data_IF_974702692562
#
_entry.id   IF_974702692562
#
_cell.length_a   1.000
_cell.length_b   1.000
_cell.length_c   1.000
_cell.angle_alpha   90.00
_cell.angle_beta   90.00
_cell.angle_gamma   90.00
#
_symmetry.space_group_name_H-M   'P 1'
#
loop_
_entity.id
_entity.type
_entity.pdbx_description
1 polymer ?
#
# COMPACT_ATOMS: atom_id res chain seq x y z
N UNK A 1 26.82 -10.46 -11.12
CA UNK A 1 25.67 -10.59 -10.12
C UNK A 1 25.04 -9.66 -9.93
N UNK A 2 23.45 -9.94 -10.16
CA UNK A 2 22.43 -8.36 -9.89
C UNK A 2 22.28 -8.31 -8.73
N UNK A 3 22.54 -7.74 -8.11
CA UNK A 3 21.80 -7.21 -6.63
C UNK A 3 20.34 -7.28 -6.70
N UNK A 4 19.62 -8.58 -6.18
CA UNK A 4 18.52 -8.66 -6.00
C UNK A 4 17.88 -7.45 -4.81
N UNK A 5 17.61 -6.07 -4.96
CA UNK A 5 17.27 -4.93 -4.22
C UNK A 5 15.50 -5.29 -4.26
N UNK A 6 15.14 -5.17 -3.45
CA UNK A 6 14.02 -4.82 -2.66
C UNK A 6 13.43 -3.14 -2.37
N UNK A 7 12.40 -2.91 -2.62
CA UNK A 7 11.86 -1.51 -2.03
C UNK A 7 10.72 -1.64 -0.87
N UNK A 8 11.20 -1.12 -0.08
CA UNK A 8 10.26 -1.32 1.36
C UNK A 8 10.20 0.01 1.80
N UNK A 9 8.87 0.34 1.88
CA UNK A 9 8.25 1.76 2.78
C UNK A 9 8.02 1.41 3.82
N UNK A 10 8.15 2.31 4.69
CA UNK A 10 8.15 2.53 6.30
C UNK A 10 6.89 4.19 6.33
N UNK A 11 6.38 3.92 7.13
CA UNK A 11 5.26 4.53 7.49
C UNK A 11 5.71 5.37 8.77
N UNK A 12 6.40 6.46 8.93
CA UNK A 12 7.39 7.95 9.63
C UNK A 12 6.07 8.60 9.95
N UNK A 13 5.80 9.14 11.56
CA UNK A 13 4.69 9.86 11.53
C UNK A 13 5.64 11.39 11.76
N UNK A 14 5.17 12.20 11.11
CA UNK A 14 5.73 13.56 10.87
C UNK A 14 5.04 14.61 11.16
N UNK A 15 5.88 15.99 11.71
CA UNK A 15 4.96 17.01 12.25
C UNK A 15 5.76 18.50 11.21
N UNK A 16 4.88 19.58 11.31
CA UNK A 16 5.37 20.97 10.35
C UNK A 16 6.31 21.22 11.63
N UNK A 17 7.60 21.74 11.33
CA UNK A 17 8.20 22.20 12.42
C UNK A 17 8.12 23.78 12.20
N UNK A 18 7.23 24.26 13.03
CA UNK A 18 6.92 25.89 12.68
C UNK A 18 6.70 25.92 14.27
N UNK A 19 7.41 27.31 14.46
CA UNK A 19 7.01 27.78 15.83
C UNK A 19 6.09 28.67 16.26
N UNK A 20 5.21 29.68 14.97
CA UNK A 20 4.46 30.17 14.76
C UNK A 20 3.14 29.23 14.23
N UNK A 21 2.23 29.31 15.26
CA UNK A 21 0.99 28.67 15.06
C UNK A 21 0.00 28.97 13.61
N UNK A 22 -0.05 30.16 13.27
CA UNK A 22 -0.64 30.76 12.28
C UNK A 22 -0.10 30.19 10.98
N UNK A 23 1.81 30.18 10.69
CA UNK A 23 2.26 29.73 9.76
C UNK A 23 1.48 28.20 9.41
N UNK A 24 1.90 27.44 10.99
CA UNK A 24 1.67 25.79 11.07
C UNK A 24 0.47 25.58 10.46
N UNK A 25 -0.65 26.16 10.46
CA UNK A 25 -2.36 26.30 10.06
C UNK A 25 -2.50 26.22 8.86
N UNK A 26 -1.38 27.56 8.42
CA UNK A 26 -1.61 27.37 7.06
C UNK A 26 -0.87 26.38 5.86
N UNK A 27 0.20 25.87 6.68
CA UNK A 27 0.93 24.72 5.74
C UNK A 27 -0.04 23.36 5.72
N UNK A 28 -0.93 23.20 7.07
CA UNK A 28 -2.04 22.21 7.09
C UNK A 28 -2.90 22.51 5.91
N UNK A 29 -3.37 23.62 5.93
CA UNK A 29 -4.25 23.89 4.92
C UNK A 29 -3.66 23.96 3.94
N UNK A 30 -2.42 24.38 3.37
CA UNK A 30 -2.18 24.13 1.93
C UNK A 30 -2.55 22.46 1.61
N UNK A 31 -1.48 21.75 2.71
CA UNK A 31 -1.42 20.37 2.53
C UNK A 31 -2.79 19.52 2.28
N UNK A 32 -3.73 19.99 3.01
CA UNK A 32 -5.23 19.51 2.48
C UNK A 32 -5.80 19.84 1.36
N UNK A 33 -5.33 21.07 0.79
CA UNK A 33 -6.22 21.69 -0.65
C UNK A 33 -4.79 20.89 -1.45
N UNK A 34 -4.00 20.36 -1.23
CA UNK A 34 -3.06 19.61 -2.31
C UNK A 34 -3.55 17.68 -1.99
N UNK A 35 -3.85 17.49 -0.61
CA UNK A 35 -4.89 16.07 -0.77
C UNK A 35 -5.68 15.83 -1.69
N UNK A 36 -6.86 17.47 -1.99
CA UNK A 36 -8.23 17.38 -2.33
C UNK A 36 -7.59 17.07 -3.94
N UNK A 37 -6.31 18.02 -4.13
CA UNK A 37 -6.29 18.30 -5.89
C UNK A 37 -6.09 17.00 -6.18
N UNK A 38 -4.80 16.27 -5.57
CA UNK A 38 -4.46 15.01 -6.27
C UNK A 38 -5.61 13.93 -6.17
N UNK A 39 -6.60 13.85 -5.16
CA UNK A 39 -7.60 13.36 -5.18
C UNK A 39 -8.57 13.22 -6.70
N UNK A 40 -8.98 14.47 -6.65
CA UNK A 40 -9.43 15.36 -8.55
C UNK A 40 -8.63 14.77 -9.23
N UNK A 41 -6.78 15.01 -8.99
CA UNK A 41 -6.37 14.53 -10.43
C UNK A 41 -5.77 12.84 -10.41
N UNK A 42 -6.19 12.34 -9.33
CA UNK A 42 -6.22 10.76 -9.45
C UNK A 42 -7.44 10.06 -10.18
N UNK A 43 -8.60 10.64 -9.98
CA UNK A 43 -9.56 10.15 -10.90
C UNK A 43 -9.39 10.47 -12.12
N UNK A 44 -9.50 11.61 -12.16
CA UNK A 44 -8.63 12.40 -13.91
C UNK A 44 -8.03 11.30 -14.25
N UNK A 45 -6.63 10.73 -14.10
CA UNK A 45 -6.18 10.11 -14.83
C UNK A 45 -6.57 8.55 -15.08
N UNK A 46 -7.12 7.85 -14.08
CA UNK A 46 -7.77 7.13 -14.33
C UNK A 46 -9.04 7.02 -15.81
N UNK A 47 -9.67 7.71 -16.00
CA UNK A 47 -10.59 8.40 -16.23
C UNK A 47 -10.32 9.04 -18.15
N UNK A 48 -8.80 8.96 -17.79
CA UNK A 48 -8.84 10.22 -18.98
C UNK A 48 -7.71 8.81 -19.96
N UNK A 49 -6.76 8.27 -19.18
CA UNK A 49 -6.27 6.92 -19.67
C UNK A 49 -7.59 5.65 -20.40
N UNK A 50 -8.64 5.58 -20.04
CA UNK A 50 -9.63 4.92 -19.94
C UNK A 50 -10.29 5.33 -21.63
N UNK A 51 -10.67 6.85 -21.65
CA UNK A 51 -11.35 7.49 -22.48
C UNK A 51 -10.15 7.16 -23.97
N UNK A 52 -9.08 7.47 -23.57
CA UNK A 52 -8.09 7.05 -24.63
C UNK A 52 -8.23 5.81 -25.47
N UNK A 53 -8.02 4.78 -24.30
CA UNK A 53 -8.06 3.03 -24.69
C UNK A 53 -9.36 3.21 -25.51
N UNK A 54 -10.50 3.66 -25.09
CA UNK A 54 -12.10 3.58 -25.77
C UNK A 54 -12.38 4.14 -27.21
N UNK A 55 -11.59 5.52 -27.00
CA UNK A 55 -11.50 6.11 -28.24
C UNK A 55 -10.55 5.41 -29.29
N UNK A 56 -9.78 4.49 -29.22
CA UNK A 56 -9.64 3.43 -30.69
C UNK A 56 -10.13 2.28 -30.37
N UNK A 57 -11.19 2.10 -29.87
CA UNK A 57 -12.52 1.33 -30.18
C UNK A 57 -13.56 1.39 -31.39
N UNK A 58 -13.44 3.06 -30.95
CA UNK A 58 -14.76 3.46 -31.43
C UNK A 58 -13.91 4.06 -32.90
N UNK A 59 -12.60 3.96 -33.45
CA UNK A 59 -12.13 4.43 -34.18
C UNK A 59 -11.94 2.96 -35.21
N UNK A 60 -11.51 1.84 -34.41
CA UNK A 60 -11.35 0.60 -35.49
C UNK A 60 -13.20 0.44 -36.26
N UNK A 61 -13.18 0.66 -37.58
CA UNK A 61 -14.45 -0.03 -38.33
C UNK A 61 -14.16 -1.16 -38.84
N UNK A 62 -12.83 -1.57 -39.34
CA UNK A 62 -13.15 -2.66 -40.62
C UNK A 62 -10.80 -3.07 -39.97
N UNK A 63 -10.82 -4.29 -40.29
CA UNK A 63 -9.97 -4.62 -39.78
C UNK A 63 -8.57 -3.70 -40.70
N UNK A 64 -9.37 -3.58 -42.27
CA UNK A 64 -8.40 -2.57 -43.25
C UNK A 64 -7.89 -1.33 -42.62
N UNK A 65 -8.83 -0.55 -41.80
CA UNK A 65 -8.57 1.01 -41.04
C UNK A 65 -8.02 0.72 -39.48
N UNK A 66 -6.29 0.79 -39.70
CA UNK A 66 -6.08 0.64 -38.80
C UNK A 66 -5.01 2.44 -38.23
N UNK A 67 -6.23 2.54 -36.83
CA UNK A 67 -5.68 3.74 -36.40
C UNK A 67 -4.55 3.57 -35.24
N UNK A 68 -3.62 4.52 -35.26
CA UNK A 68 -2.33 3.69 -34.30
C UNK A 68 -2.53 5.20 -33.48
N UNK A 69 -2.70 4.75 -32.42
CA UNK A 69 -2.69 5.76 -31.17
C UNK A 69 -1.20 5.87 -31.01
N UNK A 70 -0.63 7.12 -30.41
CA UNK A 70 0.79 7.42 -30.24
C UNK A 70 0.76 6.46 -28.44
N UNK A 71 1.75 5.58 -28.73
CA UNK A 71 2.02 4.85 -27.13
C UNK A 71 3.11 5.69 -26.27
N UNK A 72 4.26 4.59 -26.19
CA UNK A 72 5.45 4.98 -25.17
C UNK A 72 6.82 5.64 -26.69
N UNK A 73 6.21 5.65 -27.52
CA UNK A 73 7.27 6.44 -28.84
C UNK A 73 7.06 7.27 -29.21
N UNK A 74 7.49 8.24 -29.69
CA UNK A 74 6.84 9.19 -31.13
C UNK A 74 6.45 8.33 -32.29
N UNK A 75 5.25 8.35 -32.53
CA UNK A 75 5.12 7.48 -33.47
C UNK A 75 4.34 8.93 -34.30
N UNK A 76 4.79 9.39 -35.64
CA UNK A 76 4.62 10.44 -36.69
C UNK A 76 3.10 9.85 -37.42
N UNK A 77 2.90 8.93 -37.31
CA UNK A 77 1.40 8.51 -37.76
C UNK A 77 0.41 8.08 -36.78
N UNK A 78 0.87 8.32 -35.93
CA UNK A 78 -0.44 8.23 -34.67
C UNK A 78 -1.24 9.30 -34.81
N UNK A 79 -2.34 9.53 -34.07
CA UNK A 79 -3.40 10.44 -33.65
C UNK A 79 -3.22 11.32 -32.88
N UNK A 80 -2.08 10.67 -31.81
CA UNK A 80 -1.38 11.50 -30.83
C UNK A 80 -0.17 11.59 -30.65
N UNK A 81 0.26 12.25 -31.51
CA UNK A 81 2.03 12.38 -31.55
C UNK A 81 2.64 12.15 -30.16
N UNK A 82 2.43 11.85 -28.82
CA UNK A 82 3.20 11.91 -27.43
C UNK A 82 2.60 10.56 -27.09
N UNK A 83 2.68 10.16 -25.79
CA UNK A 83 2.43 8.87 -25.43
C UNK A 83 1.02 9.39 -24.54
N UNK A 84 0.80 8.27 -24.24
CA UNK A 84 -0.55 8.21 -23.45
C UNK A 84 -0.23 9.07 -21.90
N UNK A 85 0.40 8.59 -21.33
CA UNK A 85 1.49 9.50 -19.83
C UNK A 85 1.32 10.32 -20.24
N UNK A 86 2.26 11.17 -21.30
CA UNK A 86 2.58 12.61 -21.86
C UNK A 86 1.03 13.07 -21.98
N UNK A 87 0.21 12.51 -23.21
CA UNK A 87 -1.29 13.40 -22.63
C UNK A 87 -1.69 13.40 -21.53
N UNK A 88 -1.97 12.79 -20.99
CA UNK A 88 -2.63 12.63 -19.59
C UNK A 88 -1.90 13.49 -18.52
N UNK A 89 -0.57 13.90 -18.73
CA UNK A 89 0.66 15.11 -18.00
C UNK A 89 -0.20 16.46 -18.16
N UNK A 90 -0.17 16.73 -19.70
CA UNK A 90 -0.38 17.56 -19.92
C UNK A 90 -2.00 18.16 -19.76
N UNK A 91 -3.01 17.33 -19.43
CA UNK A 91 -3.74 17.74 -18.75
C UNK A 91 -4.13 17.86 -17.53
N UNK A 92 -3.07 17.41 -16.92
CA UNK A 92 -3.14 17.65 -15.40
C UNK A 92 -1.86 18.72 -15.09
N UNK A 93 -1.20 19.21 -16.09
CA UNK A 93 0.05 20.76 -16.27
C UNK A 93 -1.42 21.97 -16.66
N UNK A 94 -2.17 21.48 -17.27
CA UNK A 94 -3.00 22.86 -17.49
C UNK A 94 -4.17 23.12 -16.31
N UNK A 95 -4.72 22.13 -15.66
CA UNK A 95 -5.56 22.29 -14.58
C UNK A 95 -4.64 22.85 -12.95
N UNK A 96 -3.32 22.25 -12.44
CA UNK A 96 -2.46 22.13 -11.42
C UNK A 96 -1.46 22.88 -11.87
N UNK A 97 -1.24 23.25 -12.41
CA UNK A 97 0.21 24.35 -12.57
C UNK A 97 -0.20 25.27 -11.91
N UNK A 98 1.19 25.81 -10.43
CA UNK A 98 0.75 27.05 -10.03
C UNK A 98 0.02 26.83 -8.66
N UNK A 99 -0.43 25.53 -8.50
CA UNK A 99 -1.87 25.24 -7.82
C UNK A 99 -1.20 24.29 -6.56
N UNK A 100 -0.22 23.29 -7.43
CA UNK A 100 0.07 22.42 -6.37
C UNK A 100 1.61 22.08 -7.65
N UNK A 101 2.60 21.49 -6.56
CA UNK A 101 3.71 21.32 -7.05
C UNK A 101 3.87 20.07 -8.46
N UNK A 102 4.60 20.87 -9.11
CA UNK A 102 4.51 19.64 -10.29
C UNK A 102 4.97 18.05 -10.32
N UNK A 103 6.04 18.44 -8.96
CA UNK A 103 6.52 17.25 -8.77
C UNK A 103 5.44 15.82 -7.96
N UNK A 104 4.58 16.32 -7.53
CA UNK A 104 3.22 15.59 -7.23
C UNK A 104 2.24 15.08 -7.96
N UNK A 105 2.13 15.92 -9.06
CA UNK A 105 0.82 15.71 -10.14
C UNK A 105 2.29 14.64 -10.81
N UNK A 106 3.22 14.73 -11.21
CA UNK A 106 4.12 14.10 -12.20
C UNK A 106 4.06 12.36 -11.79
N UNK A 107 4.81 12.52 -10.15
CA UNK A 107 4.75 11.29 -9.77
C UNK A 107 3.36 10.59 -9.74
N UNK A 108 2.48 11.24 -8.97
CA UNK A 108 1.01 10.50 -9.23
C UNK A 108 0.68 10.06 -11.03
N UNK A 109 0.98 10.88 -11.80
CA UNK A 109 0.44 10.07 -13.00
C UNK A 109 1.08 9.06 -13.86
N UNK A 110 2.60 8.98 -13.15
CA UNK A 110 3.41 7.75 -13.47
C UNK A 110 3.05 6.53 -12.65
N UNK A 111 2.66 6.77 -11.33
CA UNK A 111 2.42 5.65 -10.75
C UNK A 111 0.89 5.18 -10.66
N UNK A 112 -0.05 6.24 -11.10
CA UNK A 112 -1.32 5.44 -11.48
C UNK A 112 -1.25 4.98 -12.94
N UNK A 113 -0.41 5.46 -13.91
CA UNK A 113 -0.33 5.21 -15.10
C UNK A 113 0.28 3.67 -15.49
N UNK A 114 1.44 3.08 -14.43
CA UNK A 114 1.49 2.07 -14.08
C UNK A 114 0.70 1.33 -13.69
N UNK A 115 -0.05 0.92 -12.45
CA UNK A 115 -1.18 0.65 -12.08
C UNK A 115 -2.51 0.65 -13.06
N UNK A 116 -2.51 1.22 -14.05
CA UNK A 116 -3.76 1.15 -15.22
C UNK A 116 -3.05 0.34 -16.29
N UNK A 117 -2.04 0.44 -16.61
CA UNK A 117 -1.11 -0.35 -17.63
C UNK A 117 -1.01 -2.16 -17.24
N UNK A 118 -1.40 -2.62 -16.25
CA UNK A 118 -1.25 -4.02 -15.43
C UNK A 118 -2.15 -3.99 -15.21
N UNK A 119 -3.72 -3.28 -15.08
CA UNK A 119 -5.16 -3.95 -15.17
C UNK A 119 -5.69 -3.40 -16.42
N UNK A 120 -5.06 -2.98 -17.37
CA UNK A 120 -5.55 -2.29 -18.70
C UNK A 120 -6.32 -3.60 -19.36
N UNK A 121 -6.11 -4.95 -19.45
CA UNK A 121 -6.51 -5.69 -20.32
C UNK A 121 -7.98 -6.42 -19.29
N UNK A 122 -8.21 -6.75 -18.23
CA UNK A 122 -9.21 -6.39 -17.16
C UNK A 122 -10.25 -5.22 -17.65
N UNK A 123 -9.71 -4.54 -17.55
CA UNK A 123 -11.02 -3.19 -17.39
C UNK A 123 -11.56 -3.24 -18.88
N UNK A 124 -10.72 -3.53 -19.89
CA UNK A 124 -11.36 -4.07 -21.12
C UNK A 124 -12.36 -4.88 -21.32
N UNK A 125 -11.92 -5.97 -21.05
CA UNK A 125 -12.86 -7.15 -20.96
C UNK A 125 -13.96 -6.75 -20.09
N UNK A 126 -14.00 -6.15 -19.21
CA UNK A 126 -14.66 -5.84 -18.40
C UNK A 126 -15.08 -6.74 -16.97
N UNK A 127 -14.08 -7.28 -17.09
CA UNK A 127 -13.66 -8.35 -15.59
C UNK A 127 -13.87 -7.26 -14.21
N UNK A 128 -12.87 -6.02 -14.90
CA UNK A 128 -12.73 -5.34 -13.36
C UNK A 128 -13.43 -3.98 -13.72
N UNK A 129 -13.80 -3.40 -12.73
CA UNK A 129 -14.36 -1.70 -13.03
C UNK A 129 -12.94 -0.63 -12.51
N UNK A 130 -13.39 0.22 -13.10
CA UNK A 130 -11.98 1.18 -13.20
C UNK A 130 -11.95 1.60 -11.65
N UNK A 131 -10.74 1.75 -11.08
CA UNK A 131 -10.67 2.06 -9.61
C UNK A 131 -10.98 3.46 -9.43
N UNK A 132 -11.63 3.69 -8.24
CA UNK A 132 -12.47 4.59 -7.69
C UNK A 132 -11.04 5.72 -6.93
N UNK A 133 -10.34 6.64 -6.96
CA UNK A 133 -9.51 6.59 -5.22
C UNK A 133 -10.15 7.68 -4.44
N UNK A 134 -10.16 7.16 -3.07
CA UNK A 134 -10.15 8.07 -1.68
C UNK A 134 -9.70 9.34 -1.77
N UNK A 135 -10.81 10.35 -1.49
CA UNK A 135 -9.53 11.35 -0.62
C UNK A 135 -8.57 11.35 0.04
N UNK A 136 -8.25 10.08 1.01
CA UNK A 136 -6.79 10.07 1.37
C UNK A 136 -5.65 9.35 0.61
N UNK A 137 -6.05 10.05 -0.64
CA UNK A 137 -4.64 9.36 -1.27
C UNK A 137 -3.53 10.28 -0.75
N UNK A 138 -2.15 9.37 -0.83
CA UNK A 138 -1.37 9.98 -0.99
C UNK A 138 -0.41 11.09 -1.50
N UNK A 139 0.24 11.92 -1.31
CA UNK A 139 1.00 12.76 -2.24
C UNK A 139 2.15 12.19 -2.38
N UNK A 140 2.70 11.50 -3.86
CA UNK A 140 3.99 11.35 -3.86
C UNK A 140 4.94 11.86 -4.39
N UNK A 141 6.17 12.21 -4.51
CA UNK A 141 7.35 12.74 -4.63
C UNK A 141 8.26 11.79 -4.90
N UNK A 142 9.29 12.50 -5.83
CA UNK A 142 10.63 11.92 -6.26
C UNK A 142 11.69 12.39 -4.65
N UNK A 143 11.92 10.73 -4.12
CA UNK A 143 12.99 10.34 -3.32
C UNK A 143 14.23 11.44 -3.43
N UNK A 144 14.30 11.90 -4.51
CA UNK A 144 15.34 12.63 -4.61
C UNK A 144 15.26 14.33 -3.74
N UNK A 145 13.82 14.75 -3.51
CA UNK A 145 14.10 15.95 -2.93
C UNK A 145 13.98 15.70 -1.32
N UNK A 146 13.72 14.54 -0.66
CA UNK A 146 13.99 14.41 0.66
C UNK A 146 15.61 14.13 1.46
N UNK A 147 16.10 15.04 2.13
CA UNK A 147 17.02 15.51 2.19
C UNK A 147 16.97 15.57 4.03
N UNK A 148 17.24 14.67 4.79
CA UNK A 148 17.19 14.55 6.18
C UNK A 148 18.27 15.35 6.30
N UNK A 149 17.92 15.78 7.60
CA UNK A 149 19.28 16.93 8.38
C UNK A 149 19.10 16.21 9.94
N UNK A 150 19.58 15.46 10.55
CA UNK A 150 19.89 14.90 12.01
C UNK A 150 20.31 16.07 13.14
N UNK A 151 19.20 15.54 13.91
CA UNK A 151 19.70 16.63 15.40
C UNK A 151 21.31 16.19 15.96
N UNK A 152 21.94 16.47 16.51
CA UNK A 152 22.99 15.78 17.70
C UNK A 152 22.89 14.68 18.06
N UNK A 153 22.20 14.22 18.93
CA UNK A 153 21.14 13.31 19.26
C UNK A 153 20.78 12.29 18.53
N UNK A 154 20.55 12.68 17.25
CA UNK A 154 19.86 11.80 16.22
C UNK A 154 19.21 11.24 16.50
N UNK A 155 18.11 11.74 17.42
CA UNK A 155 16.71 11.14 17.58
C UNK A 155 15.56 11.56 17.08
N UNK A 156 15.96 13.22 16.15
CA UNK A 156 15.09 13.48 15.40
C UNK A 156 15.75 13.79 13.83
N UNK A 157 14.93 13.97 12.75
CA UNK A 157 15.43 13.85 11.99
C UNK A 157 14.43 15.16 11.16
N UNK A 158 15.28 16.30 10.58
CA UNK A 158 14.58 17.71 9.80
C UNK A 158 14.34 17.59 8.17
N UNK A 159 13.80 17.99 7.75
CA UNK A 159 13.76 17.75 6.44
C UNK A 159 12.66 19.17 6.04
N UNK A 160 13.38 19.76 4.89
CA UNK A 160 12.37 20.66 3.70
C UNK A 160 11.68 19.87 2.57
N UNK A 161 10.59 19.46 2.41
CA UNK A 161 9.67 19.77 1.22
C UNK A 161 8.45 20.48 0.68
N UNK A 162 8.69 20.81 -0.62
CA UNK A 162 7.49 22.35 -1.32
C UNK A 162 8.22 23.15 0.03
N UNK A 163 8.96 23.71 0.02
CA UNK A 163 9.22 25.20 1.18
C UNK A 163 8.41 24.65 3.01
N UNK A 164 7.81 23.91 2.73
CA UNK A 164 7.03 23.14 4.13
C UNK A 164 8.48 22.21 5.00
N UNK A 165 8.72 22.34 6.05
CA UNK A 165 9.72 22.28 6.81
C UNK A 165 8.71 20.90 7.94
N UNK A 166 9.63 19.65 7.56
CA UNK A 166 8.66 18.78 9.04
C UNK A 166 9.88 18.28 9.78
N UNK A 167 9.48 17.70 10.91
CA UNK A 167 10.24 16.67 11.37
C UNK A 167 9.80 15.41 11.82
N UNK A 168 10.44 14.51 11.90
CA UNK A 168 9.69 13.02 11.97
C UNK A 168 9.65 12.87 13.37
N UNK A 169 8.93 12.01 14.02
CA UNK A 169 8.49 11.57 15.22
C UNK A 169 8.48 10.21 15.46
N UNK A 170 9.68 9.45 16.35
CA UNK A 170 9.80 8.31 15.78
C UNK A 170 9.41 7.30 17.23
N UNK A 171 9.54 8.61 18.34
CA UNK A 171 8.97 8.22 19.59
C UNK A 171 9.88 7.30 20.40
N UNK A 172 9.07 6.03 21.37
CA UNK A 172 9.78 5.20 22.24
C UNK A 172 9.73 3.77 20.50
N UNK A 173 9.97 4.29 19.33
CA UNK A 173 9.89 3.02 18.25
C UNK A 173 10.98 2.15 18.14
N UNK A 174 10.45 0.74 18.35
CA UNK A 174 11.68 0.06 18.48
C UNK A 174 11.81 -1.04 16.93
N UNK A 175 11.29 -0.19 15.88
CA UNK A 175 11.57 -0.75 14.69
C UNK A 175 12.62 -0.23 13.72
N UNK A 176 12.81 -0.80 12.47
CA UNK A 176 14.46 -0.36 11.94
C UNK A 176 14.50 1.22 11.46
N UNK A 177 13.75 1.76 11.42
CA UNK A 177 12.99 3.36 10.93
C UNK A 177 14.24 4.42 11.40
N UNK A 178 14.49 4.70 12.27
CA UNK A 178 15.64 5.35 12.89
C UNK A 178 17.18 5.00 12.35
N UNK A 179 17.57 3.47 12.06
CA UNK A 179 18.07 2.99 11.19
C UNK A 179 19.10 2.77 10.04
N UNK A 180 17.09 3.00 9.20
CA UNK A 180 17.07 3.27 8.14
C UNK A 180 17.40 4.54 7.88
N UNK A 181 17.01 5.78 8.22
CA UNK A 181 17.03 7.01 7.97
C UNK A 181 18.89 7.54 8.12
N UNK A 182 19.00 6.76 9.24
CA UNK A 182 20.98 7.23 9.50
C UNK A 182 21.28 6.63 8.31
N UNK A 183 21.35 5.38 8.08
CA UNK A 183 21.50 4.88 6.59
C UNK A 183 21.50 5.13 5.73
N UNK A 184 20.51 6.59 5.31
CA UNK A 184 20.25 7.38 4.00
C UNK A 184 21.37 8.19 4.33
N UNK A 185 21.19 9.15 5.34
CA UNK A 185 21.80 9.97 5.44
C UNK A 185 23.40 9.81 5.40
N UNK A 186 23.78 8.96 6.16
CA UNK A 186 25.27 8.05 5.40
C UNK A 186 25.70 7.85 4.05
N UNK A 187 24.45 8.26 3.30
CA UNK A 187 24.70 7.86 1.99
C UNK A 187 24.77 5.98 1.45
N UNK A 188 24.67 5.16 2.20
CA UNK A 188 24.84 3.57 2.59
C UNK A 188 23.34 3.40 1.72
N UNK A 189 22.37 4.13 1.91
CA UNK A 189 21.15 3.15 1.32
C UNK A 189 20.21 4.68 0.76
N UNK A 190 19.48 3.88 -0.21
CA UNK A 190 18.82 4.66 -1.30
C UNK A 190 17.49 5.06 -0.69
N UNK A 191 17.37 6.46 -1.26
CA UNK A 191 15.38 6.80 -0.95
C UNK A 191 15.00 7.04 -2.52
N UNK A 192 14.00 5.59 -2.36
CA UNK A 192 13.33 5.44 -3.90
C UNK A 192 11.99 6.75 -3.33
N UNK A 193 11.08 6.69 -4.94
CA UNK A 193 9.93 7.62 -4.52
C UNK A 193 8.89 7.34 -3.19
N UNK A 194 8.85 8.44 -2.51
CA UNK A 194 8.00 8.58 -1.74
C UNK A 194 7.25 9.17 -1.83
N UNK A 195 5.96 8.97 -0.29
CA UNK A 195 4.70 9.83 -0.42
C UNK A 195 4.70 10.60 0.94
N UNK A 196 3.55 11.56 1.14
CA UNK A 196 3.06 12.12 2.20
C UNK A 196 1.57 11.76 2.69
N UNK A 197 1.25 11.17 3.85
CA UNK A 197 0.10 10.58 4.01
C UNK A 197 -0.75 11.46 4.79
N UNK A 198 -1.70 12.07 4.68
CA UNK A 198 -2.80 12.38 6.09
C UNK A 198 -4.02 11.73 5.97
N UNK A 199 -4.05 11.29 7.64
CA UNK A 199 -4.99 10.33 7.76
C UNK A 199 -5.13 10.48 9.53
N UNK A 200 -6.49 10.95 9.29
CA UNK A 200 -7.01 10.95 10.75
C UNK A 200 -6.09 12.57 11.55
N UNK A 201 -6.57 13.46 10.65
CA UNK A 201 -5.43 14.69 11.69
C UNK A 201 -4.57 15.21 11.63
N UNK A 202 -3.29 13.50 11.45
CA UNK A 202 -1.76 12.95 11.77
C UNK A 202 -1.08 13.10 10.09
N UNK A 203 -0.13 13.56 9.57
CA UNK A 203 0.73 13.72 9.15
C UNK A 203 1.99 12.06 9.09
N UNK A 204 2.11 11.69 7.72
CA UNK A 204 2.92 10.40 7.68
C UNK A 204 3.82 10.66 6.56
N UNK A 205 4.97 10.24 6.78
CA UNK A 205 6.06 10.34 5.53
C UNK A 205 6.06 8.87 5.00
N UNK A 206 6.00 7.80 3.94
CA UNK A 206 5.48 7.16 3.42
C UNK A 206 7.13 6.89 2.79
N UNK A 207 8.12 6.72 3.61
CA UNK A 207 9.98 6.46 3.04
C UNK A 207 9.77 5.57 2.42
N UNK A 208 10.07 5.33 1.37
CA UNK A 208 10.06 4.01 0.21
C UNK A 208 12.08 3.67 0.61
N UNK A 209 12.59 3.16 0.99
CA UNK A 209 14.29 2.48 0.98
C UNK A 209 14.65 1.16 0.26
N UNK A 210 15.48 1.44 -0.67
CA UNK A 210 16.06 0.26 -1.71
C UNK A 210 16.89 -0.61 -1.07
N UNK A 211 16.21 -1.55 -0.44
CA UNK A 211 17.34 -2.39 0.52
C UNK A 211 17.81 -3.60 -0.47
N UNK A 212 18.45 -4.44 0.32
CA UNK A 212 19.26 -5.61 -0.33
C UNK A 212 18.15 -6.73 0.16
N UNK A 213 17.72 -7.61 -0.50
CA UNK A 213 17.07 -9.56 0.55
C UNK A 213 18.22 -9.28 1.08
N UNK A 214 17.40 -10.07 2.19
CA UNK A 214 18.13 -10.89 3.52
C UNK A 214 19.16 -11.86 2.50
N UNK A 215 20.36 -12.50 2.99
CA UNK A 215 20.70 -13.61 2.24
C UNK A 215 21.00 -14.92 3.48
N UNK A 216 20.00 -15.70 3.19
CA UNK A 216 19.88 -16.51 3.45
C UNK A 216 20.60 -18.19 2.46
N UNK A 217 20.97 -18.69 2.96
CA UNK A 217 21.53 -20.55 2.44
C UNK A 217 20.08 -20.55 2.31
N UNK A 218 19.52 -21.04 1.24
CA UNK A 218 18.31 -21.26 0.81
C UNK A 218 18.86 -22.08 -0.35
N UNK A 219 17.76 -23.67 -0.35
CA UNK A 219 18.40 -24.67 -1.21
C UNK A 219 16.70 -24.67 -2.37
N UNK A 220 16.65 -24.61 -3.43
CA UNK A 220 15.73 -24.52 -4.81
C UNK A 220 15.24 -25.66 -4.48
N UNK A 221 15.79 -27.04 -4.23
CA UNK A 221 15.48 -28.68 -4.33
C UNK A 221 14.46 -28.61 -2.41
N UNK A 222 14.94 -27.72 -1.98
CA UNK A 222 13.90 -27.66 -0.70
C UNK A 222 12.37 -26.97 -0.99
N UNK A 223 11.40 -27.64 -0.93
CA UNK A 223 10.11 -26.94 -1.25
C UNK A 223 9.47 -27.30 0.23
N UNK A 224 8.56 -25.86 1.06
CA UNK A 224 7.82 -25.87 1.41
C UNK A 224 6.84 -25.71 0.93
N UNK A 225 5.66 -26.87 1.60
CA UNK A 225 4.38 -26.78 0.96
C UNK A 225 3.03 -26.35 1.72
N UNK A 226 2.44 -25.09 2.25
CA UNK A 226 1.80 -24.59 2.97
C UNK A 226 0.37 -24.15 2.75
N UNK A 227 -0.63 -25.36 3.63
CA UNK A 227 -1.91 -24.81 3.19
C UNK A 227 -2.80 -23.98 4.24
N UNK A 228 -3.12 -22.68 3.76
CA UNK A 228 -4.16 -21.88 4.30
C UNK A 228 -5.92 -22.69 4.81
N UNK A 229 -5.87 -23.31 6.13
CA UNK A 229 -7.26 -23.50 6.61
C UNK A 229 -7.70 -22.84 7.73
N UNK A 230 -8.83 -23.69 7.99
CA UNK A 230 -10.09 -23.44 8.66
C UNK A 230 -9.65 -23.43 10.04
N UNK A 231 -9.24 -24.09 10.32
CA UNK A 231 -8.67 -24.34 12.02
C UNK A 231 -7.25 -24.02 12.51
N UNK A 232 -6.55 -24.09 11.63
CA UNK A 232 -5.21 -23.46 11.56
C UNK A 232 -4.73 -22.28 10.40
N UNK A 233 -4.24 -21.57 10.67
CA UNK A 233 -4.28 -20.66 9.61
C UNK A 233 -3.32 -20.82 8.64
N UNK A 234 -2.51 -21.62 9.23
CA UNK A 234 -1.18 -22.28 7.94
C UNK A 234 -1.30 -23.24 8.49
N UNK A 235 -1.08 -24.37 7.70
CA UNK A 235 -0.33 -25.88 7.85
C UNK A 235 0.90 -25.70 7.11
N UNK A 236 1.87 -26.04 7.58
CA UNK A 236 3.06 -26.04 6.56
C UNK A 236 3.95 -27.80 6.82
N UNK A 237 3.87 -28.43 5.43
CA UNK A 237 4.82 -29.40 5.38
C UNK A 237 6.09 -29.07 4.90
N UNK A 238 7.31 -29.46 5.31
CA UNK A 238 8.75 -29.64 5.10
C UNK A 238 9.39 -31.28 4.59
N UNK A 239 9.53 -31.51 3.65
CA UNK A 239 9.59 -33.24 3.89
C UNK A 239 8.66 -34.19 4.49
N UNK A 240 9.27 -34.52 5.79
CA UNK A 240 8.23 -34.97 6.35
C UNK A 240 7.75 -34.85 8.01
N UNK A 241 8.28 -33.71 8.10
CA UNK A 241 8.12 -32.74 8.85
C UNK A 241 6.37 -32.05 9.21
N UNK A 242 5.67 -31.77 9.57
CA UNK A 242 3.97 -30.96 9.53
C UNK A 242 3.99 -30.26 11.09
N UNK A 243 3.84 -29.03 10.39
CA UNK A 243 3.97 -27.31 11.42
C UNK A 243 2.86 -26.92 11.48
N UNK A 244 2.36 -26.62 12.49
CA UNK A 244 0.97 -25.25 13.06
C UNK A 244 0.63 -24.82 13.37
N UNK A 245 0.44 -23.37 12.38
CA UNK A 245 0.97 -21.83 13.09
C UNK A 245 -0.54 -21.00 12.70
N UNK A 246 -0.71 -21.34 14.31
CA UNK A 246 -1.58 -20.63 14.33
C UNK A 246 -3.39 -21.10 15.23
N UNK A 247 -3.88 -20.80 15.64
CA UNK A 247 -5.06 -21.56 15.99
C UNK A 247 -6.13 -20.91 15.82
N UNK A 248 -7.49 -21.26 15.47
CA UNK A 248 -9.02 -20.77 15.02
C UNK A 248 -9.32 -20.14 16.92
N UNK A 249 -9.59 -21.00 17.44
CA UNK A 249 -9.93 -20.48 18.94
C UNK A 249 -9.10 -19.16 19.56
N UNK A 250 -8.03 -19.42 19.56
CA UNK A 250 -7.03 -17.80 19.88
C UNK A 250 -7.25 -16.80 19.04
N UNK A 251 -7.26 -16.92 17.81
CA UNK A 251 -7.81 -15.97 16.98
C UNK A 251 -9.16 -15.19 17.41
N UNK A 252 -10.16 -16.43 17.24
CA UNK A 252 -11.57 -15.72 17.27
C UNK A 252 -11.81 -15.43 18.84
N UNK A 253 -11.59 -15.82 19.73
CA UNK A 253 -12.24 -15.84 20.89
C UNK A 253 -11.75 -14.16 21.08
N UNK A 254 -10.12 -13.55 20.60
CA UNK A 254 -10.29 -12.12 21.07
C UNK A 254 -10.91 -10.95 19.86
N UNK A 255 -11.26 -11.38 18.53
CA UNK A 255 -12.33 -11.27 17.90
C UNK A 255 -13.53 -11.12 18.19
N UNK A 256 -14.18 -12.53 18.61
CA UNK A 256 -15.57 -11.93 19.39
C UNK A 256 -15.85 -11.40 20.29
N UNK A 257 -14.51 -10.98 21.55
CA UNK A 257 -14.80 -10.43 22.27
C UNK A 257 -14.97 -8.46 21.84
N UNK A 258 -14.24 -8.12 20.95
CA UNK A 258 -13.93 -6.83 20.21
C UNK A 258 -15.29 -6.39 19.40
N UNK A 259 -15.80 -7.80 18.63
CA UNK A 259 -17.06 -8.00 18.30
C UNK A 259 -18.21 -7.59 19.04
N UNK A 260 -18.64 -8.08 20.21
CA UNK A 260 -19.78 -8.08 21.15
C UNK A 260 -19.08 -6.66 22.39
N UNK A 261 -18.16 -6.21 22.50
CA UNK A 261 -18.38 -4.92 22.95
C UNK A 261 -18.58 -3.64 21.67
N UNK A 262 -18.45 -3.69 20.45
CA UNK A 262 -18.68 -2.90 19.36
C UNK A 262 -20.45 -3.13 19.12
N UNK A 263 -21.08 -4.17 19.19
CA UNK A 263 -21.86 -4.51 19.46
C UNK A 263 -23.22 -3.99 20.51
N UNK A 264 -22.77 -3.69 21.84
CA UNK A 264 -22.94 -3.47 23.16
C UNK A 264 -23.34 -1.95 22.37
N UNK A 265 -22.04 -1.20 22.48
CA UNK A 265 -22.46 0.22 21.89
C UNK A 265 -23.06 0.62 20.75
N UNK A 266 -23.22 -0.33 20.12
CA UNK A 266 -24.31 -0.09 18.84
C UNK A 266 -25.84 -0.21 19.40
N UNK A 267 -26.02 -1.14 20.18
CA UNK A 267 -27.45 -0.64 20.73
C UNK A 267 -28.06 0.47 21.30
N UNK A 268 -26.69 0.30 22.28
CA UNK A 268 -26.83 1.73 23.27
C UNK A 268 -26.97 2.92 22.85
N UNK A 269 -26.08 3.50 21.66
CA UNK A 269 -26.27 4.43 20.42
C UNK A 269 -27.65 4.84 19.35
N UNK A 270 -28.39 3.31 19.57
CA UNK A 270 -30.00 3.47 19.18
C UNK A 270 -30.81 4.27 19.73
N UNK A 271 -30.54 4.21 21.06
CA UNK A 271 -31.67 4.51 21.84
C UNK A 271 -31.12 6.03 22.71
N UNK A 272 -29.76 7.00 22.10
CA UNK A 272 -29.95 8.64 22.40
C UNK A 272 -30.35 8.99 21.59
N UNK A 273 -30.89 10.11 22.24
CA UNK A 273 -31.10 11.22 21.35
C UNK A 273 -29.73 12.17 20.13
N UNK A 274 -30.35 12.43 19.59
CA UNK A 274 -28.97 13.15 18.23
C UNK A 274 -28.38 14.61 19.48
N UNK A 275 -27.11 14.40 18.94
CA UNK A 275 -26.16 15.14 19.76
C UNK A 275 -24.89 15.03 20.24
N UNK A 276 -24.42 15.44 21.19
CA UNK A 276 -23.04 15.52 21.64
C UNK A 276 -22.67 14.01 22.22
N UNK A 277 -23.61 13.46 23.08
CA UNK A 277 -24.08 12.09 23.38
C UNK A 277 -23.74 11.29 22.58
N UNK A 278 -24.53 11.09 21.36
CA UNK A 278 -24.58 10.04 19.95
C UNK A 278 -23.46 10.36 19.46
N UNK A 279 -22.30 11.44 19.36
CA UNK A 279 -21.40 11.61 18.47
C UNK A 279 -20.18 11.12 19.18
N UNK A 280 -20.07 11.05 20.30
CA UNK A 280 -18.86 10.57 21.30
C UNK A 280 -19.24 9.03 21.47
N UNK A 281 -20.58 8.38 21.12
CA UNK A 281 -20.57 6.92 20.98
C UNK A 281 -20.28 6.71 19.56
N UNK A 282 -20.81 7.39 18.61
CA UNK A 282 -20.05 7.04 17.23
C UNK A 282 -18.76 6.89 17.07
N UNK A 283 -18.22 7.66 17.79
CA UNK A 283 -16.55 7.80 17.60
C UNK A 283 -15.91 6.80 18.59
N UNK A 284 -16.52 6.32 19.33
CA UNK A 284 -15.91 4.61 20.29
C UNK A 284 -16.20 3.91 19.37
N UNK A 285 -17.30 4.02 18.11
CA UNK A 285 -17.64 2.92 17.77
C UNK A 285 -16.16 2.93 16.66
N UNK A 286 -15.75 3.47 15.94
CA UNK A 286 -14.46 4.03 15.05
C UNK A 286 -13.53 3.41 15.80
N UNK A 287 -13.28 3.70 16.49
CA UNK A 287 -12.20 3.24 17.43
C UNK A 287 -11.52 1.89 17.59
N UNK A 288 -13.38 0.58 17.91
CA UNK A 288 -13.24 -0.72 17.93
C UNK A 288 -13.07 -1.19 16.89
N UNK A 289 -13.56 -0.12 15.69
CA UNK A 289 -13.20 -0.80 14.07
C UNK A 289 -11.83 -0.96 13.79
N UNK A 290 -11.25 -0.10 14.24
CA UNK A 290 -9.70 0.98 14.20
C UNK A 290 -8.68 -0.65 15.05
N UNK A 291 -9.62 -1.11 16.01
CA UNK A 291 -8.95 -1.91 17.38
C UNK A 291 -9.13 -3.41 16.41
N UNK A 292 -9.87 -3.47 16.04
CA UNK A 292 -10.32 -4.95 15.25
C UNK A 292 -9.70 -4.98 14.19
N UNK A 293 -9.51 -4.49 13.32
CA UNK A 293 -8.66 -4.57 12.53
C UNK A 293 -6.89 -4.59 12.82
N UNK A 294 -6.63 -3.59 13.76
CA UNK A 294 -5.24 -3.98 13.96
C UNK A 294 -4.70 -5.07 14.44
N UNK A 295 -5.66 -5.52 15.39
CA UNK A 295 -5.81 -6.84 15.74
C UNK A 295 -5.36 -7.89 14.72
N UNK A 296 -6.04 -7.98 13.45
CA UNK A 296 -6.33 -9.16 12.54
C UNK A 296 -4.98 -8.98 11.99
N UNK A 297 -4.48 -7.97 11.56
CA UNK A 297 -3.36 -7.41 10.42
C UNK A 297 -1.91 -7.94 11.62
N UNK A 298 -1.83 -7.50 12.77
CA UNK A 298 -1.02 -8.09 13.79
C UNK A 298 -0.72 -9.24 13.69
N UNK A 299 -1.55 -10.46 13.32
CA UNK A 299 -1.85 -11.94 13.54
C UNK A 299 -1.34 -12.59 12.27
N UNK A 300 -1.82 -11.81 11.44
CA UNK A 300 -0.98 -11.78 9.96
C UNK A 300 -0.19 -11.61 9.70
N UNK A 301 0.55 -10.32 10.11
CA UNK A 301 1.93 -10.45 10.12
C UNK A 301 2.73 -11.55 10.98
N UNK A 302 1.99 -11.70 12.48
CA UNK A 302 2.68 -13.02 12.89
C UNK A 302 2.52 -14.19 12.00
N UNK A 303 1.58 -14.93 11.99
CA UNK A 303 1.42 -15.94 10.89
C UNK A 303 2.83 -16.16 9.88
N UNK A 304 2.12 -15.12 9.10
CA UNK A 304 2.93 -14.91 8.20
C UNK A 304 4.59 -15.13 8.22
N UNK A 305 4.94 -14.45 9.29
CA UNK A 305 6.44 -14.08 9.63
C UNK A 305 6.68 -15.66 10.14
N UNK A 306 5.99 -16.14 11.04
CA UNK A 306 6.61 -17.87 11.61
C UNK A 306 6.86 -18.80 10.27
N UNK A 307 5.88 -18.83 9.39
CA UNK A 307 6.06 -19.42 8.28
C UNK A 307 7.29 -19.21 7.78
N UNK A 308 7.58 -17.59 7.22
CA UNK A 308 8.77 -17.82 6.61
C UNK A 308 9.75 -17.66 7.06
N UNK A 309 10.27 -17.84 8.53
CA UNK A 309 11.02 -18.19 9.76
C UNK A 309 11.31 -19.71 9.77
N UNK A 310 10.42 -20.57 9.31
CA UNK A 310 10.30 -21.90 9.41
C UNK A 310 10.90 -22.23 8.27
N UNK A 311 10.36 -21.40 6.80
CA UNK A 311 11.16 -21.50 5.34
C UNK A 311 12.45 -21.46 5.45
N UNK A 312 13.19 -20.70 6.19
CA UNK A 312 14.22 -19.78 6.41
C UNK A 312 15.32 -21.41 6.77
N UNK A 313 14.38 -21.38 8.20
CA UNK A 313 15.19 -22.26 9.07
C UNK A 313 15.32 -23.69 8.56
N UNK A 314 14.10 -24.00 7.64
CA UNK A 314 14.67 -25.19 6.96
C UNK A 314 15.77 -25.34 5.79
N UNK A 315 15.74 -24.31 5.31
CA UNK A 315 16.56 -24.19 3.97
C UNK A 315 15.45 -23.97 2.64
N UNK A 316 14.73 -23.85 2.80
CA UNK A 316 13.08 -23.96 1.61
C UNK A 316 13.72 -22.83 0.77
N UNK A 317 13.98 -23.11 -0.34
CA UNK A 317 13.84 -22.26 -1.53
C UNK A 317 12.86 -21.93 -2.14
N UNK A 318 11.87 -23.00 -2.25
CA UNK A 318 10.42 -22.99 -3.26
C UNK A 318 9.32 -22.80 -1.46
N UNK A 319 8.30 -21.71 -1.29
CA UNK A 319 7.05 -21.84 -0.61
C UNK A 319 6.18 -22.40 -1.62
N UNK A 320 5.26 -23.46 -1.88
CA UNK A 320 4.02 -23.83 -2.34
C UNK A 320 2.92 -23.66 -1.86
N UNK A 321 2.22 -23.00 -2.06
CA UNK A 321 0.88 -22.31 -1.51
C UNK A 321 -0.25 -23.74 -2.44
N UNK A 322 -0.53 -24.49 -1.42
CA UNK A 322 -1.30 -25.76 -2.26
C UNK A 322 -3.19 -25.40 -1.86
N UNK A 323 -3.50 -25.96 -2.96
CA UNK A 323 -4.82 -26.38 -2.84
C UNK A 323 -5.80 -24.64 -2.92
N UNK A 324 -5.28 -23.65 -3.79
CA UNK A 324 -5.44 -21.98 -3.89
C UNK A 324 -7.01 -21.78 -4.19
N UNK A 325 -6.85 -22.72 -5.29
CA UNK A 325 -8.35 -22.08 -6.38
C UNK A 325 -9.35 -22.82 -5.49
N UNK A 326 -9.41 -23.74 -5.28
CA UNK A 326 -10.83 -24.66 -4.23
C UNK A 326 -11.16 -24.04 -3.07
N UNK A 327 -9.58 -23.18 -2.39
CA UNK A 327 -10.12 -22.83 -1.00
C UNK A 327 -10.75 -21.18 -1.71
N UNK A 328 -10.05 -20.82 -2.27
CA UNK A 328 -11.23 -19.36 -3.24
C UNK A 328 -12.32 -19.80 -3.38
N UNK A 329 -13.06 -20.68 -3.82
CA UNK A 329 -14.38 -21.31 -3.83
C UNK A 329 -15.07 -21.08 -2.70
N UNK A 330 -14.35 -22.31 -1.42
CA UNK A 330 -15.36 -22.24 0.02
C UNK A 330 -14.91 -20.93 0.44
N UNK A 331 -14.10 -19.88 0.07
CA UNK A 331 -13.94 -18.59 0.75
C UNK A 331 -14.82 -17.77 0.26
N UNK A 332 -15.34 -17.72 -1.03
CA UNK A 332 -16.72 -16.98 -1.41
C UNK A 332 -17.96 -17.86 -0.67
N UNK A 333 -18.23 -18.94 -0.53
CA UNK A 333 -19.57 -19.42 0.03
C UNK A 333 -19.44 -19.21 1.67
N UNK A 334 -18.03 -19.65 2.17
CA UNK A 334 -18.13 -19.36 3.46
C UNK A 334 -17.76 -17.82 4.23
N UNK A 335 -18.41 -17.11 4.45
CA UNK A 335 -18.32 -15.60 5.05
C UNK A 335 -16.92 -15.40 6.24
N UNK A 336 -17.56 -16.86 6.78
CA UNK A 336 -16.21 -17.01 7.87
C UNK A 336 -15.01 -16.99 7.67
N UNK A 337 -14.19 -17.74 6.48
CA UNK A 337 -12.90 -17.52 5.82
C UNK A 337 -12.86 -16.24 5.17
N UNK A 338 -13.62 -15.77 4.63
CA UNK A 338 -12.93 -14.01 3.76
C UNK A 338 -12.99 -13.29 4.86
N UNK A 339 -14.07 -13.23 5.67
CA UNK A 339 -14.62 -12.36 6.91
C UNK A 339 -13.28 -12.48 7.67
N UNK A 340 -13.20 -13.61 8.46
CA UNK A 340 -12.31 -14.05 9.89
C UNK A 340 -10.97 -13.58 9.52
N UNK A 341 -10.47 -14.68 8.68
CA UNK A 341 -9.06 -14.70 8.31
C UNK A 341 -8.42 -13.83 7.58
N UNK A 342 -9.27 -12.83 6.91
CA UNK A 342 -8.27 -12.13 6.17
C UNK A 342 -7.47 -12.50 5.04
N UNK A 343 -8.32 -14.13 4.53
CA UNK A 343 -7.42 -14.88 3.38
C UNK A 343 -6.67 -13.88 2.68
N UNK A 344 -6.92 -13.64 1.18
CA UNK A 344 -6.23 -12.56 0.65
C UNK A 344 -5.28 -11.45 1.32
N UNK A 345 -5.46 -10.88 2.56
CA UNK A 345 -4.50 -10.38 3.23
C UNK A 345 -3.21 -10.83 4.07
N UNK A 346 -3.38 -12.61 4.49
CA UNK A 346 -2.62 -13.16 4.83
C UNK A 346 -1.66 -13.60 3.13
N UNK A 347 -2.08 -14.08 2.47
CA UNK A 347 -1.58 -14.46 0.93
C UNK A 347 -0.38 -12.99 0.83
N UNK A 348 -0.59 -12.16 0.53
CA UNK A 348 -0.08 -10.54 0.34
C UNK A 348 0.99 -10.50 1.14
N UNK A 349 0.83 -11.11 2.88
CA UNK A 349 2.03 -10.68 3.67
C UNK A 349 2.90 -12.25 3.44
N UNK A 350 2.40 -13.21 2.95
CA UNK A 350 3.54 -13.96 2.91
C UNK A 350 4.16 -13.78 1.77
N UNK A 351 3.97 -13.55 0.48
CA UNK A 351 4.49 -13.46 -0.77
C UNK A 351 5.47 -11.96 -0.72
N UNK A 352 4.74 -10.50 0.63
CA UNK A 352 5.50 -9.98 0.37
C UNK A 352 7.26 -9.92 1.07
N UNK A 353 6.98 -10.97 2.05
CA UNK A 353 8.12 -11.53 3.56
C UNK A 353 8.70 -12.64 2.42
N UNK A 354 7.93 -13.81 1.72
CA UNK A 354 8.83 -14.27 1.06
C UNK A 354 10.08 -13.68 -0.07
N UNK A 355 9.74 -12.88 -0.86
CA UNK A 355 10.44 -11.55 -1.40
C UNK A 355 11.67 -11.28 -1.16
N UNK A 356 11.31 -10.97 0.28
CA UNK A 356 12.18 -10.28 1.17
C UNK A 356 13.45 -11.23 1.63
N UNK A 357 12.87 -12.50 1.72
CA UNK A 357 13.45 -13.58 1.74
C UNK A 357 14.22 -14.32 1.32
N UNK A 358 13.93 -13.95 -0.10
CA UNK A 358 14.61 -14.99 -1.09
C UNK A 358 13.69 -15.82 -1.25
N UNK A 359 12.73 -16.10 -1.06
CA UNK A 359 11.91 -17.57 -1.21
C UNK A 359 11.21 -17.04 -2.18
N UNK A 360 10.97 -18.34 -3.58
CA UNK A 360 9.96 -17.84 -4.65
C UNK A 360 8.76 -19.27 -4.02
N UNK A 361 7.18 -17.87 -4.30
CA UNK A 361 6.04 -18.60 -3.86
C UNK A 361 5.21 -18.67 -5.50
N UNK A 362 4.85 -20.00 -5.36
CA UNK A 362 4.03 -20.86 -6.22
C UNK A 362 2.88 -20.76 -5.64
N UNK A 363 1.81 -20.24 -5.99
CA UNK A 363 0.63 -20.86 -6.15
C UNK A 363 -0.34 -21.63 -6.81
N UNK A 364 -0.86 -22.81 -6.61
CA UNK A 364 -1.53 -24.09 -6.72
C UNK A 364 -2.81 -23.64 -7.06
#
# INVERSE_FOLDING_TARGET
MEKKTIILTRKIQIYVDCEDKEQKDAHYKQLYEWQFMAFQAANLIFTHLYVQDRVKDLIYFTDEVKVKLADRAKDAGGILNTSRMSTTYRVLSAKLLGKMPSDIFSNLNNSLYSVYSTERSAYWKGEKSLRNYKRSIPLPFSGKLLKFVADEKQREFRFTLFKIPFKTYLGKDKTDKRVLIQRHVAGTLKLCASSLKIDNGKLYLLAAFEMERDEHRLKDTVIAEASLSIEHPIVVKVGKAQFQIGNKEEFLHRRLAIQAARHRLQRGSTYNRPGRGRRRKLKSLEDWDAKEKRYVDNRLHLYSRRLIDLCVKSEAGTLLLVNQQQKEEVAKDEEFLLRNWSYYGLKEKIAYKAKKAGINVIEE
#
